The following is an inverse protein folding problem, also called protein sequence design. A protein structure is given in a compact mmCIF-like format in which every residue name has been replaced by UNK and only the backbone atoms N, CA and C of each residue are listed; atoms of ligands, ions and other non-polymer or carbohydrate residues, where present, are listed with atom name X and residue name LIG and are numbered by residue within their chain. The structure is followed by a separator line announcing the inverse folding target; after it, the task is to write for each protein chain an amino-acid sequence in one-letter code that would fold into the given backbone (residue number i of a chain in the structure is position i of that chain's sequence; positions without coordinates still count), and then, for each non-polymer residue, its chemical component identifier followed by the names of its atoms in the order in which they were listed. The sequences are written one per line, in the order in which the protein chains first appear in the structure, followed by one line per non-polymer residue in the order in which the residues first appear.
data_IF_001757912430
#
_entry.id   IF_001757912430
#
_cell.length_a   1.000
_cell.length_b   1.000
_cell.length_c   1.000
_cell.angle_alpha   90.00
_cell.angle_beta   90.00
_cell.angle_gamma   90.00
#
_symmetry.space_group_name_H-M   'P 1'
#
loop_
_entity.id
_entity.type
_entity.pdbx_description
1 polymer ?
#
# COMPACT_ATOMS: atom_id res chain seq x y z
N UNK A 1 11.41 2.51 -9.88
CA UNK A 1 10.65 1.65 -9.50
C UNK A 1 9.19 3.08 -9.71
N UNK A 2 8.12 2.27 -10.13
CA UNK A 2 6.66 3.50 -9.47
C UNK A 2 6.10 2.65 -8.39
N UNK A 3 5.62 3.80 -7.80
CA UNK A 3 5.13 3.50 -6.07
C UNK A 3 3.58 3.92 -6.71
N UNK A 4 2.51 3.31 -5.48
CA UNK A 4 1.43 3.55 -5.98
C UNK A 4 1.24 4.60 -4.95
N UNK A 5 0.11 5.61 -5.57
CA UNK A 5 0.09 7.05 -4.78
C UNK A 5 -1.14 7.28 -4.23
N UNK A 6 -1.23 8.31 -3.65
CA UNK A 6 -2.10 8.54 -2.65
C UNK A 6 -3.76 8.56 -3.06
N UNK A 7 -3.85 8.80 -4.53
CA UNK A 7 -5.19 8.93 -5.42
C UNK A 7 -5.19 7.65 -5.57
N UNK A 8 -4.35 6.91 -6.24
CA UNK A 8 -4.52 5.47 -6.70
C UNK A 8 -5.17 4.46 -5.16
N UNK A 9 -4.37 4.35 -4.22
CA UNK A 9 -4.79 3.27 -2.90
C UNK A 9 -6.17 3.80 -2.16
N UNK A 10 -6.63 5.15 -2.37
CA UNK A 10 -8.15 5.63 -2.26
C UNK A 10 -8.87 5.01 -3.02
N UNK A 11 -8.98 5.08 -4.65
CA UNK A 11 -9.47 4.61 -5.46
C UNK A 11 -9.51 2.87 -5.13
N UNK A 12 -8.41 2.47 -4.89
CA UNK A 12 -8.30 0.69 -4.70
C UNK A 12 -9.14 0.33 -3.70
N UNK A 13 -8.88 1.58 -2.69
CA UNK A 13 -10.01 1.39 -0.78
C UNK A 13 -11.86 1.13 -1.55
N UNK A 14 -11.84 2.10 -2.29
CA UNK A 14 -13.00 2.45 -2.43
C UNK A 14 -13.62 1.25 -3.43
N UNK A 15 -12.98 0.82 -4.32
CA UNK A 15 -13.37 -0.78 -4.87
C UNK A 15 -13.42 -1.71 -4.15
N UNK A 16 -12.86 -1.86 -3.21
CA UNK A 16 -12.67 -2.94 -2.27
C UNK A 16 -13.49 -2.83 -1.24
N UNK A 17 -14.22 -1.78 -0.95
CA UNK A 17 -15.28 -1.32 0.25
C UNK A 17 -16.81 -2.02 -0.66
N UNK A 18 -16.63 -1.22 -1.91
CA UNK A 18 -17.92 -1.45 -3.21
C UNK A 18 -18.06 -2.85 -3.35
N UNK A 19 -16.96 -3.76 -3.67
CA UNK A 19 -16.91 -5.23 -4.00
C UNK A 19 -16.98 -6.04 -2.68
N UNK A 20 -16.92 -5.83 -1.43
CA UNK A 20 -16.61 -6.78 -0.61
C UNK A 20 -17.05 -6.34 0.57
N UNK A 21 -17.89 -5.50 0.69
CA UNK A 21 -18.75 -4.55 2.03
C UNK A 21 -17.57 -4.49 2.86
N UNK A 22 -18.33 -3.44 4.12
CA UNK A 22 -17.20 -2.83 4.90
C UNK A 22 -17.61 -1.38 5.29
N UNK A 23 -16.91 -0.37 5.73
CA UNK A 23 -16.94 1.22 6.10
C UNK A 23 -16.10 1.76 4.90
N UNK A 24 -16.31 2.33 4.17
CA UNK A 24 -15.27 2.97 3.51
C UNK A 24 -14.87 4.46 4.59
N UNK A 25 -13.61 5.87 4.34
CA UNK A 25 -13.59 6.38 4.81
C UNK A 25 -11.88 5.86 5.63
N UNK A 26 -11.51 7.29 5.39
CA UNK A 26 -9.75 7.73 5.98
C UNK A 26 -10.05 7.80 7.38
N UNK A 27 -9.32 6.70 8.38
CA UNK A 27 -9.23 6.98 9.96
C UNK A 27 -8.33 7.63 10.03
N UNK A 28 -7.27 8.20 9.63
CA UNK A 28 -5.62 8.44 9.50
C UNK A 28 -4.83 8.91 8.14
N UNK A 29 -4.93 10.02 8.01
CA UNK A 29 -4.54 10.38 6.68
C UNK A 29 -2.65 10.28 6.77
N UNK A 30 -2.21 10.71 7.68
CA UNK A 30 -0.78 10.50 8.23
C UNK A 30 -0.46 9.01 8.33
N UNK A 31 -1.30 8.44 9.07
CA UNK A 31 -0.86 6.62 8.66
C UNK A 31 -0.88 6.23 7.19
N UNK A 32 -1.50 6.91 6.43
CA UNK A 32 -1.61 5.98 5.11
C UNK A 32 -0.56 7.18 4.30
N UNK A 33 -0.13 8.37 4.37
CA UNK A 33 0.93 8.73 3.88
C UNK A 33 2.41 8.22 4.61
N UNK A 34 2.39 7.42 5.50
CA UNK A 34 3.38 7.16 6.10
C UNK A 34 3.35 5.80 5.47
N UNK A 35 2.47 4.76 5.33
CA UNK A 35 2.89 3.54 4.84
C UNK A 35 2.75 3.60 3.43
N UNK A 36 2.33 4.56 2.87
CA UNK A 36 2.94 5.13 1.25
C UNK A 36 4.17 5.45 1.35
N UNK A 37 4.65 5.69 1.96
CA UNK A 37 6.70 5.95 1.82
C UNK A 37 7.15 4.96 2.47
N UNK A 38 6.63 4.08 2.76
CA UNK A 38 7.79 2.84 3.60
C UNK A 38 8.31 2.13 2.48
N UNK A 39 8.26 1.92 1.43
CA UNK A 39 8.82 1.22 0.68
C UNK A 39 10.11 2.03 -0.36
N UNK A 40 10.10 3.24 0.15
CA UNK A 40 11.05 4.28 -0.22
C UNK A 40 11.88 4.70 0.87
N UNK A 41 12.04 3.95 1.94
CA UNK A 41 12.61 4.51 3.21
C UNK A 41 14.02 4.02 2.92
N UNK A 42 14.95 4.78 3.61
CA UNK A 42 16.79 4.49 3.50
C UNK A 42 16.87 5.29 4.77
N UNK A 43 18.36 4.31 5.02
CA UNK A 43 18.67 4.26 6.22
C UNK A 43 20.75 4.55 5.71
N UNK A 44 21.32 5.61 6.22
CA UNK A 44 22.07 5.85 5.43
C UNK A 44 22.68 5.76 4.63
N UNK A 45 21.52 6.37 3.62
CA UNK A 45 21.66 6.24 1.81
C UNK A 45 21.71 5.14 1.45
N UNK A 46 21.14 4.01 2.02
CA UNK A 46 21.00 2.34 1.55
C UNK A 46 19.45 2.56 1.95
N UNK A 47 18.89 1.70 0.47
CA UNK A 47 17.85 1.33 0.45
C UNK A 47 17.34 0.34 1.41
N UNK A 48 16.13 0.49 2.27
CA UNK A 48 15.66 -0.45 3.76
C UNK A 48 15.15 -1.80 2.65
N UNK A 49 14.61 -1.74 1.62
CA UNK A 49 14.04 -2.67 0.91
C UNK A 49 14.33 -2.46 -0.54
N UNK A 50 15.59 -3.65 -0.72
CA UNK A 50 16.43 -3.14 -2.28
C UNK A 50 15.67 -3.80 -3.36
N UNK A 51 14.70 -5.13 -2.82
CA UNK A 51 14.23 -6.13 -3.79
C UNK A 51 12.69 -5.21 -4.44
N UNK A 52 11.80 -5.95 -5.34
CA UNK A 52 10.67 -5.67 -5.81
C UNK A 52 9.81 -5.84 -4.61
N UNK A 53 10.32 -7.54 -3.75
CA UNK A 53 9.53 -8.22 -3.72
C UNK A 53 9.33 -7.33 -1.71
N UNK A 54 10.95 -7.17 -1.75
CA UNK A 54 10.78 -6.49 0.03
C UNK A 54 9.48 -5.00 -0.34
N UNK A 55 10.10 -4.61 -1.33
CA UNK A 55 9.15 -3.31 -1.46
C UNK A 55 7.60 -3.55 -1.00
N UNK A 56 7.16 -4.35 -1.98
CA UNK A 56 5.92 -4.54 -2.16
C UNK A 56 5.46 -5.37 -0.71
N UNK A 57 6.31 -5.65 0.09
CA UNK A 57 5.83 -6.70 1.68
C UNK A 57 5.82 -5.49 2.33
N UNK A 58 7.04 -4.62 2.55
CA UNK A 58 6.82 -3.07 3.09
C UNK A 58 5.57 -1.94 3.00
N UNK A 59 5.44 -1.88 1.97
CA UNK A 59 4.05 -1.39 1.35
C UNK A 59 2.78 -2.30 1.87
N UNK A 60 2.64 -3.56 1.97
CA UNK A 60 1.60 -4.01 2.20
C UNK A 60 1.36 -4.22 3.69
N UNK A 61 2.39 -4.53 4.07
CA UNK A 61 2.84 -4.83 5.85
C UNK A 61 2.26 -3.13 6.35
N UNK A 62 2.76 -2.22 6.19
CA UNK A 62 2.48 -0.72 6.96
C UNK A 62 1.08 -0.48 6.74
N UNK A 63 0.40 -0.67 5.35
CA UNK A 63 -1.19 -0.71 5.20
C UNK A 63 -2.09 -1.42 6.36
N UNK A 64 -1.45 -2.54 6.53
CA UNK A 64 -2.04 -3.03 7.37
C UNK A 64 -1.89 -2.97 9.01
N UNK A 65 -0.67 -2.66 9.09
CA UNK A 65 -0.34 -2.45 10.79
C UNK A 65 -0.53 -0.95 10.96
N UNK A 66 -0.45 0.21 10.22
CA UNK A 66 -0.93 1.71 10.45
C UNK A 66 -2.22 1.44 10.17
N UNK A 67 -3.15 0.38 10.08
CA UNK A 67 -5.03 0.62 9.48
C UNK A 67 -5.54 2.18 9.47
N UNK A 68 -4.77 2.69 8.40
CA UNK A 68 -5.39 4.06 8.37
C UNK A 68 -6.92 4.11 7.92
N UNK A 69 -7.62 3.35 7.08
CA UNK A 69 -8.76 3.39 7.23
C UNK A 69 -9.56 3.11 7.78
N UNK A 70 -11.26 3.18 8.29
CA UNK A 70 -12.02 3.20 8.80
C UNK A 70 -12.23 1.61 8.66
N UNK A 71 -11.86 0.90 7.83
CA UNK A 71 -12.17 -0.74 7.86
C UNK A 71 -11.26 -0.88 6.56
N UNK A 72 -11.07 -2.35 6.01
CA UNK A 72 -10.80 -2.68 4.94
C UNK A 72 -8.96 -3.01 4.83
N UNK A 73 -8.50 -2.40 5.49
CA UNK A 73 -7.10 -2.30 5.92
C UNK A 73 -6.38 -3.61 5.56
N UNK A 74 -6.71 -5.09 6.34
CA UNK A 74 -6.15 -5.86 5.42
C UNK A 74 -6.48 -6.23 3.84
N UNK A 75 -7.68 -6.04 3.87
CA UNK A 75 -7.93 -6.39 2.09
C UNK A 75 -7.01 -5.46 1.25
N UNK A 76 -6.79 -4.22 1.61
CA UNK A 76 -5.93 -2.98 0.92
C UNK A 76 -4.53 -3.08 0.95
N UNK A 77 -4.39 -3.52 1.91
CA UNK A 77 -2.70 -3.69 1.90
C UNK A 77 -2.47 -4.89 1.12
N UNK A 78 -3.26 -5.88 1.27
CA UNK A 78 -2.93 -7.64 0.59
C UNK A 78 -3.04 -6.73 -1.13
N UNK A 79 -3.84 -5.85 -1.53
CA UNK A 79 -4.06 -5.42 -2.84
C UNK A 79 -3.29 -4.38 -3.40
N UNK A 80 -2.62 -3.27 -2.38
CA UNK A 80 -1.67 -2.93 -2.53
C UNK A 80 -0.41 -3.63 -2.80
N UNK A 81 0.28 -4.75 -2.23
CA UNK A 81 1.53 -5.31 -2.43
C UNK A 81 1.01 -6.04 -3.79
N UNK A 82 -0.16 -6.98 -4.23
CA UNK A 82 -0.46 -7.56 -5.52
C UNK A 82 0.05 -6.71 -6.55
N UNK A 83 -0.99 -5.26 -6.15
CA UNK A 83 -0.65 -4.17 -7.49
C UNK A 83 0.70 -3.90 -7.84
N UNK A 84 1.46 -3.64 -6.59
CA UNK A 84 3.31 -3.66 -6.78
C UNK A 84 3.84 -4.88 -7.62
N UNK A 85 3.44 -6.12 -7.52
CA UNK A 85 4.29 -7.25 -7.96
C UNK A 85 3.85 -7.51 -9.27
N UNK A 86 1.96 -7.84 -9.76
CA UNK A 86 1.44 -7.50 -11.08
C UNK A 86 2.21 -6.73 -11.87
N UNK A 87 1.93 -5.09 -11.31
CA UNK A 87 2.79 -3.94 -12.30
C UNK A 87 4.33 -4.54 -13.16
N UNK A 88 5.00 -5.17 -11.87
CA UNK A 88 6.11 -5.18 -12.44
C UNK A 88 6.73 -6.36 -13.24
N UNK A 89 5.72 -7.62 -13.09
CA UNK A 89 5.28 -8.76 -13.67
C UNK A 89 5.07 -8.67 -15.42
N UNK A 90 4.02 -7.27 -15.69
CA UNK A 90 3.74 -7.60 -16.98
C UNK A 90 4.67 -6.75 -17.83
N UNK A 91 6.05 -6.20 -17.18
CA UNK A 91 7.50 -5.44 -18.16
C UNK A 91 8.47 -6.20 -18.68
N UNK A 92 8.15 -7.80 -18.33
CA UNK A 92 8.98 -8.63 -19.59
C UNK A 92 7.87 -9.03 -20.10
#
# INVERSE_FOLDING_TARGET
MRYLTLNEVLILHRRIIEESGGTAGIRDLSMLESALAQPRQTFSGIDLYPTLVEKAAALGFSLIKNHPFVDGNKRVGHAALWWVLKRYSNKE
#
